data_IF_411265169438
#
_entry.id   IF_411265169438
#
_cell.length_a   1.000
_cell.length_b   1.000
_cell.length_c   1.000
_cell.angle_alpha   90.00
_cell.angle_beta   90.00
_cell.angle_gamma   90.00
#
_symmetry.space_group_name_H-M   'P 1'
#
loop_
_entity.id
_entity.type
_entity.pdbx_description
1 polymer ?
#
# COMPACT_ATOMS: atom_id res chain seq x y z
N UNK A 1 -2.87 16.71 15.54
CA UNK A 1 -3.16 15.64 14.20
C UNK A 1 -3.67 14.29 14.84
N UNK A 2 -5.27 13.86 14.03
CA UNK A 2 -5.76 12.87 15.01
C UNK A 2 -5.06 11.82 13.84
N UNK A 3 -3.71 11.06 14.62
CA UNK A 3 -3.30 9.46 13.61
C UNK A 3 -4.61 8.53 13.60
N UNK A 4 -4.85 8.08 12.49
CA UNK A 4 -5.48 6.87 12.09
C UNK A 4 -4.34 5.82 12.54
N UNK A 5 -4.21 5.02 13.19
CA UNK A 5 -3.37 3.89 13.55
C UNK A 5 -3.88 2.47 12.69
N UNK A 6 -5.07 2.31 12.69
CA UNK A 6 -5.79 1.13 11.88
C UNK A 6 -5.52 1.62 10.54
N UNK A 7 -5.42 2.81 9.94
CA UNK A 7 -5.26 3.18 8.46
C UNK A 7 -3.35 2.83 8.02
N UNK A 8 -3.16 3.39 9.25
CA UNK A 8 -1.04 3.22 9.26
C UNK A 8 -0.76 2.27 9.49
N UNK A 9 -1.50 0.93 10.10
CA UNK A 9 -1.32 -0.51 10.30
C UNK A 9 -1.56 -1.56 8.69
N UNK A 10 -2.99 -0.77 8.32
CA UNK A 10 -2.94 -1.27 6.99
C UNK A 10 -2.33 -0.65 5.52
N UNK A 11 -1.84 0.31 5.71
CA UNK A 11 -0.60 0.79 5.07
C UNK A 11 0.73 0.44 5.17
N UNK A 12 1.42 0.01 6.47
CA UNK A 12 2.33 -0.89 6.44
C UNK A 12 2.14 -2.16 5.59
N UNK A 13 1.39 -2.66 5.66
CA UNK A 13 1.46 -3.85 5.11
C UNK A 13 0.75 -3.49 3.89
N UNK A 14 0.06 -3.23 3.18
CA UNK A 14 0.43 -2.87 1.65
C UNK A 14 1.62 -1.90 1.23
N UNK A 15 2.68 -1.43 1.91
CA UNK A 15 3.76 -1.32 1.77
C UNK A 15 4.86 -2.17 1.87
N UNK A 16 4.88 -3.37 2.88
CA UNK A 16 5.44 -4.37 2.91
C UNK A 16 4.87 -5.03 1.76
N UNK A 17 3.97 -5.67 1.34
CA UNK A 17 3.18 -5.96 0.18
C UNK A 17 3.87 -5.93 -0.74
N UNK A 18 3.78 -4.39 -1.21
CA UNK A 18 3.43 -3.89 -2.06
C UNK A 18 6.22 -3.86 -2.48
N UNK A 19 6.61 -4.17 -1.62
CA UNK A 19 8.38 -3.38 -2.01
C UNK A 19 8.56 -5.22 -1.92
N UNK A 20 7.89 -6.39 -1.67
CA UNK A 20 8.41 -7.38 -1.61
C UNK A 20 7.89 -8.23 -3.21
N UNK A 21 6.70 -7.55 -4.14
CA UNK A 21 6.48 -7.56 -5.06
C UNK A 21 7.27 -6.74 -5.94
N UNK A 22 7.69 -5.70 -5.19
CA UNK A 22 8.63 -5.04 -6.08
C UNK A 22 10.02 -5.32 -6.42
N UNK A 23 10.70 -5.80 -5.29
CA UNK A 23 11.83 -7.14 -5.05
C UNK A 23 11.93 -7.55 -6.28
N UNK A 24 10.49 -8.96 -6.52
CA UNK A 24 10.33 -9.80 -7.48
C UNK A 24 10.78 -9.11 -9.09
N UNK A 25 10.27 -8.07 -9.55
CA UNK A 25 10.32 -7.17 -10.65
C UNK A 25 11.92 -6.96 -10.70
N UNK A 26 12.31 -6.20 -9.72
CA UNK A 26 13.91 -5.83 -10.00
C UNK A 26 14.67 -7.69 -10.37
N UNK A 27 14.56 -7.88 -9.17
CA UNK A 27 15.95 -9.47 -9.81
C UNK A 27 15.51 -10.27 -10.69
N UNK A 28 13.86 -10.73 -11.48
CA UNK A 28 13.93 -11.20 -12.59
C UNK A 28 14.03 -10.42 -14.20
N UNK A 29 14.67 -9.03 -13.39
CA UNK A 29 15.40 -8.25 -14.74
C UNK A 29 16.88 -7.76 -14.51
N UNK A 30 17.87 -8.93 -14.79
CA UNK A 30 19.27 -9.02 -15.07
C UNK A 30 19.68 -7.91 -16.26
N UNK A 31 18.72 -7.51 -17.38
CA UNK A 31 19.09 -6.74 -18.02
C UNK A 31 18.35 -4.98 -17.91
N UNK A 32 18.35 -4.16 -16.74
CA UNK A 32 17.97 -3.10 -16.79
C UNK A 32 17.11 -2.67 -17.61
N UNK A 33 16.44 -2.96 -17.65
CA UNK A 33 14.90 -2.60 -18.53
C UNK A 33 14.24 -1.62 -17.83
N UNK A 34 14.13 -0.29 -17.37
CA UNK A 34 14.10 1.03 -16.43
C UNK A 34 12.03 0.78 -16.78
N UNK A 35 11.87 0.67 -18.30
CA UNK A 35 10.32 0.31 -18.01
C UNK A 35 9.39 -1.04 -17.69
N UNK A 36 10.19 -2.20 -17.96
CA UNK A 36 9.67 -3.56 -17.02
C UNK A 36 9.72 -2.93 -15.61
N UNK A 37 10.73 -2.36 -15.13
CA UNK A 37 10.65 -2.35 -13.93
C UNK A 37 9.23 -1.56 -13.20
N UNK A 38 9.13 -0.23 -14.19
CA UNK A 38 7.73 0.44 -13.88
C UNK A 38 6.84 -0.16 -14.01
N UNK A 39 6.45 -0.97 -14.79
CA UNK A 39 5.40 -1.67 -15.17
C UNK A 39 4.73 -2.61 -14.10
N UNK A 40 5.85 -3.80 -13.57
CA UNK A 40 5.99 -4.50 -12.47
C UNK A 40 5.52 -3.66 -11.40
N UNK A 41 6.21 -2.82 -11.33
CA UNK A 41 5.92 -1.59 -9.59
C UNK A 41 4.03 -1.69 -9.76
N UNK A 42 3.80 -0.46 -11.27
CA UNK A 42 2.51 -0.67 -11.15
C UNK A 42 2.01 -1.49 -11.00
N UNK A 43 2.09 -2.93 -11.45
CA UNK A 43 0.98 -3.85 -11.68
C UNK A 43 1.04 -4.36 -10.09
N UNK A 44 1.96 -4.44 -9.46
CA UNK A 44 2.42 -4.41 -7.96
C UNK A 44 1.77 -3.56 -7.32
N UNK A 45 1.41 -2.51 -7.39
CA UNK A 45 0.53 -1.42 -6.32
C UNK A 45 -0.92 -1.41 -7.16
N UNK A 46 -0.98 -2.20 -8.34
CA UNK A 46 -2.66 -2.39 -8.34
C UNK A 46 -3.22 -3.47 -7.88
N UNK A 47 -2.32 -4.69 -7.94
CA UNK A 47 -2.93 -6.17 -7.13
C UNK A 47 -2.84 -5.53 -5.67
N UNK A 48 -2.50 -4.93 -5.11
CA UNK A 48 -2.45 -5.28 -3.79
C UNK A 48 -3.15 -3.96 -3.20
N UNK A 49 -3.37 -2.89 -4.10
CA UNK A 49 -4.32 -2.60 -3.68
C UNK A 49 -5.57 -2.38 -3.78
N UNK A 50 -6.12 -3.31 -5.10
CA UNK A 50 -7.33 -4.21 -5.02
C UNK A 50 -7.75 -5.16 -3.97
N UNK A 51 -6.50 -5.97 -3.66
CA UNK A 51 -6.69 -7.09 -2.71
C UNK A 51 -6.74 -5.97 -1.56
N UNK A 52 -6.07 -4.66 -1.09
CA UNK A 52 -6.68 -4.28 0.33
C UNK A 52 -7.71 -3.49 0.20
N UNK A 53 -8.09 -2.53 -0.29
CA UNK A 53 -9.58 -2.30 -0.54
C UNK A 53 -10.58 -2.81 -0.81
N UNK A 54 -10.47 -4.11 -1.77
CA UNK A 54 -11.69 -5.01 -1.80
C UNK A 54 -12.25 -5.60 0.02
N UNK A 55 -11.08 -5.99 0.45
CA UNK A 55 -11.35 -6.61 1.68
C UNK A 55 -11.69 -5.70 2.95
N UNK A 56 -10.96 -4.46 2.81
CA UNK A 56 -10.77 -3.69 3.59
C UNK A 56 -11.65 -1.95 2.44
N UNK A 57 -12.34 -2.18 3.08
CA UNK A 57 -13.23 -0.56 2.00
C UNK A 57 -12.87 0.45 3.10
N UNK A 58 -12.66 0.48 4.43
CA UNK A 58 -12.12 1.56 4.90
C UNK A 58 -10.63 1.87 4.81
N UNK A 59 -9.81 1.48 4.21
CA UNK A 59 -8.85 1.08 3.69
C UNK A 59 -8.80 2.20 2.35
N UNK A 60 -9.73 2.54 1.65
CA UNK A 60 -9.28 3.02 0.34
C UNK A 60 -8.49 4.70 0.04
N UNK A 61 -7.47 4.19 -0.70
CA UNK A 61 -6.46 5.04 -0.74
C UNK A 61 -6.82 6.52 -1.26
N UNK A 62 -7.81 5.69 -2.74
CA UNK A 62 -8.21 7.05 -4.08
C UNK A 62 -8.93 7.71 -2.61
N UNK A 63 -9.84 7.28 -2.16
CA UNK A 63 -11.08 7.75 -1.48
C UNK A 63 -10.59 8.76 -0.27
N UNK A 64 -9.47 8.11 0.58
CA UNK A 64 -8.61 8.73 1.81
C UNK A 64 -7.33 9.43 1.88
N UNK A 65 -6.74 8.91 0.99
CA UNK A 65 -5.46 9.94 0.60
C UNK A 65 -5.68 11.00 -0.65
N UNK A 66 -6.43 10.59 -1.59
CA UNK A 66 -6.44 11.34 -2.73
C UNK A 66 -5.31 11.65 -3.62
N UNK A 67 -4.71 13.15 -3.56
CA UNK A 67 -3.14 13.54 -4.56
C UNK A 67 -2.60 12.98 -3.49
N UNK A 68 -2.50 12.67 -2.15
CA UNK A 68 -1.22 12.08 -1.07
C UNK A 68 -1.09 10.75 -1.37
N UNK A 69 -1.55 9.75 -2.01
CA UNK A 69 -1.17 9.36 -2.55
C UNK A 69 0.35 8.85 -3.44
N UNK A 70 0.45 10.12 -4.30
CA UNK A 70 2.21 10.74 -4.48
C UNK A 70 3.06 10.57 -3.62
N UNK A 71 2.67 10.66 -2.40
CA UNK A 71 3.81 10.54 -1.10
C UNK A 71 3.89 8.62 -1.18
N UNK A 72 3.31 7.89 -1.71
CA UNK A 72 3.89 6.42 -1.80
C UNK A 72 4.31 6.16 -3.40
N UNK A 73 3.86 6.77 -3.93
CA UNK A 73 5.22 7.15 -5.42
C UNK A 73 6.67 7.17 -4.71
N UNK A 74 6.64 8.56 -4.35
CA UNK A 74 7.87 9.47 -3.73
C UNK A 74 8.68 8.27 -3.35
N UNK A 75 7.68 7.97 -2.30
CA UNK A 75 8.93 6.95 -1.13
C UNK A 75 8.73 5.08 -2.26
N UNK A 76 8.61 5.30 -3.09
CA UNK A 76 8.90 4.30 -4.27
C UNK A 76 10.03 4.65 -4.71
N UNK A 77 9.99 5.82 -5.00
CA UNK A 77 11.52 6.30 -5.81
C UNK A 77 12.64 6.75 -4.88
N UNK A 78 12.08 7.03 -3.58
CA UNK A 78 13.43 6.70 -2.37
C UNK A 78 13.50 5.37 -2.34
N UNK A 79 12.93 4.17 -2.33
CA UNK A 79 12.94 2.94 -2.38
C UNK A 79 14.11 2.76 -3.54
N UNK A 80 14.03 3.16 -4.87
CA UNK A 80 14.73 2.62 -6.24
C UNK A 80 16.37 3.21 -5.86
N UNK A 81 16.04 4.62 -5.17
CA UNK A 81 17.34 5.04 -5.70
C UNK A 81 17.95 4.68 -4.81
N UNK A 82 17.48 4.38 -3.53
CA UNK A 82 18.32 3.39 -2.23
C UNK A 82 19.04 2.28 -2.43
N UNK A 83 18.17 1.33 -3.21
CA UNK A 83 18.29 0.05 -3.81
C UNK A 83 19.63 0.40 -4.95
N UNK A 84 19.81 1.25 -6.05
CA UNK A 84 20.60 1.49 -6.57
C UNK A 84 21.88 1.99 -6.03
N UNK A 85 22.05 2.63 -5.02
CA UNK A 85 23.48 2.79 -3.88
C UNK A 85 23.89 2.16 -2.80
N UNK A 86 22.77 1.14 -2.99
CA UNK A 86 22.74 0.02 -1.41
C UNK A 86 23.99 -1.36 -2.44
N UNK A 87 24.36 -1.95 -1.69
CA UNK A 87 25.57 -2.93 -1.73
C UNK A 87 25.11 -4.34 -2.28
N UNK A 88 24.74 -5.18 -3.62
CA UNK A 88 24.07 -6.08 -3.47
C UNK A 88 24.20 -7.37 -3.06
N UNK A 89 25.51 -6.92 -2.32
CA UNK A 89 26.13 -8.37 -1.57
C UNK A 89 25.52 -8.31 -0.14
N UNK A 90 24.95 -7.44 0.02
CA UNK A 90 24.39 -7.16 1.36
C UNK A 90 23.26 -8.47 1.61
N UNK A 91 23.66 -8.99 2.86
CA UNK A 91 22.61 -10.14 3.64
C UNK A 91 20.98 -9.77 3.47
N UNK A 92 20.25 -10.99 2.92
CA UNK A 92 19.00 -10.64 2.94
C UNK A 92 17.74 -9.64 4.29
N UNK A 93 18.29 -10.46 5.50
CA UNK A 93 18.51 -9.73 6.65
C UNK A 93 18.06 -8.15 6.39
N UNK A 94 19.38 -7.71 6.05
CA UNK A 94 19.75 -6.27 6.07
C UNK A 94 18.57 -5.36 4.80
N UNK A 95 18.38 -6.25 3.60
CA UNK A 95 17.12 -5.41 2.95
C UNK A 95 15.83 -5.48 3.47
N UNK A 96 15.53 -6.80 4.04
CA UNK A 96 14.20 -7.27 4.75
C UNK A 96 13.96 -5.92 6.06
N UNK A 97 14.89 -6.15 7.12
CA UNK A 97 15.07 -4.53 7.42
C UNK A 97 14.56 -3.16 7.51
N UNK A 98 15.67 -3.41 6.19
CA UNK A 98 15.69 -1.73 5.20
C UNK A 98 13.90 -1.64 5.01
N UNK A 99 13.11 -2.61 4.10
CA UNK A 99 11.93 -2.58 3.39
C UNK A 99 10.76 -2.49 4.84
N UNK A 100 11.17 -2.78 6.11
CA UNK A 100 10.32 -3.36 7.08
C UNK A 100 10.54 -1.48 7.92
N UNK A 101 11.46 -1.05 8.04
CA UNK A 101 11.94 0.26 8.04
C UNK A 101 11.00 1.47 7.54
N UNK A 102 11.00 1.28 6.07
CA UNK A 102 10.72 2.30 5.02
C UNK A 102 9.04 2.10 5.03
N UNK A 103 8.79 0.81 5.14
CA UNK A 103 7.31 0.74 5.50
C UNK A 103 6.88 1.28 6.79
N UNK A 104 7.02 0.92 7.44
CA UNK A 104 6.83 1.58 9.16
C UNK A 104 6.76 2.82 8.92
N UNK A 105 7.83 3.53 8.32
CA UNK A 105 7.77 5.13 8.36
C UNK A 105 6.61 5.58 7.58
N UNK A 106 6.22 4.85 6.10
CA UNK A 106 5.29 5.21 5.23
C UNK A 106 3.58 4.93 5.74
N UNK A 107 3.67 3.92 6.18
CA UNK A 107 2.42 3.64 7.00
C UNK A 107 2.30 4.75 8.23
N UNK A 108 3.58 4.62 9.14
CA UNK A 108 2.54 5.80 10.05
C UNK A 108 2.80 7.49 9.78
N UNK A 109 3.07 8.13 8.39
CA UNK A 109 3.00 8.97 7.62
C UNK A 109 1.39 9.26 7.50
N UNK A 110 1.18 8.07 6.44
CA UNK A 110 0.03 7.79 6.02
C UNK A 110 -1.28 7.96 7.16
N UNK A 111 -0.66 7.13 8.26
CA UNK A 111 -1.81 7.40 9.63
C UNK A 111 -2.19 8.63 9.70
N UNK A 112 -0.97 9.57 9.40
CA UNK A 112 -1.05 11.10 9.84
C UNK A 112 -1.82 11.91 8.64
N UNK A 113 -1.40 11.65 7.76
CA UNK A 113 -1.99 12.32 6.20
C UNK A 113 -3.64 11.75 5.86
N UNK A 114 -4.30 10.65 6.34
CA UNK A 114 -5.23 9.70 6.29
C UNK A 114 -6.08 10.74 6.40
N UNK A 115 -7.45 11.12 5.53
CA UNK A 115 -8.92 11.61 5.57
C UNK A 115 -9.34 11.02 6.43
N UNK A 116 -10.49 11.61 7.23
CA UNK A 116 -11.59 10.78 8.69
C UNK A 116 -12.36 10.02 7.04
N UNK A 117 -12.73 8.68 8.07
CA UNK A 117 -14.07 7.91 7.19
C UNK A 117 -14.69 7.40 8.29
N UNK A 118 -16.12 8.09 7.59
CA UNK A 118 -17.41 6.80 8.74
C UNK A 118 -17.25 5.82 8.55
N UNK A 119 -16.75 4.68 7.45
CA UNK A 119 -16.48 3.50 7.63
C UNK A 119 -15.68 2.67 8.67
N UNK A 120 -16.46 2.02 9.86
CA UNK A 120 -16.01 1.56 10.48
C UNK A 120 -14.60 0.27 10.33
N UNK A 121 -13.77 0.01 11.00
CA UNK A 121 -12.74 -1.35 10.65
C UNK A 121 -13.39 -2.72 10.43
N UNK A 122 -14.33 -3.00 11.12
CA UNK A 122 -15.04 -4.35 10.76
C UNK A 122 -15.79 -3.97 9.72
N UNK A 123 -16.36 -3.33 8.98
CA UNK A 123 -16.98 -3.10 7.48
C UNK A 123 -16.12 -3.54 6.40
N UNK A 124 -16.35 -5.12 6.54
CA UNK A 124 -15.92 -5.59 5.09
C UNK A 124 -17.09 -5.38 4.14
N UNK A 125 -16.58 -5.86 2.89
CA UNK A 125 -17.15 -5.51 1.64
C UNK A 125 -18.46 -5.97 1.78
N UNK A 126 -18.57 -7.60 2.45
CA UNK A 126 -19.66 -8.21 2.21
C UNK A 126 -20.92 -7.67 3.43
N UNK A 127 -20.29 -7.49 4.42
CA UNK A 127 -21.14 -6.41 5.32
C UNK A 127 -21.62 -5.32 4.63
N UNK A 128 -21.04 -4.53 3.89
CA UNK A 128 -21.58 -3.49 3.52
C UNK A 128 -22.85 -3.55 2.10
N UNK A 129 -22.54 -4.73 1.45
CA UNK A 129 -23.67 -4.82 0.52
C UNK A 129 -24.62 -5.87 1.02
N UNK A 130 -24.18 -6.28 2.17
CA UNK A 130 -25.60 -6.47 3.32
C UNK A 130 -26.29 -5.90 3.69
N UNK A 131 -25.76 -5.24 4.31
CA UNK A 131 -26.69 -3.44 4.46
C UNK A 131 -27.42 -3.19 3.60
N UNK A 132 -26.80 -2.97 2.56
CA UNK A 132 -27.24 -2.18 1.51
C UNK A 132 -28.24 -2.63 1.07
N UNK A 133 -28.70 -3.96 0.95
CA UNK A 133 -29.64 -5.01 0.58
C UNK A 133 -30.79 -4.94 1.20
N UNK A 134 -30.54 -5.07 2.91
CA UNK A 134 -31.61 -4.95 3.66
C UNK A 134 -32.12 -3.58 3.93
N UNK A 135 -31.77 -2.66 3.55
CA UNK A 135 -31.86 -1.15 3.43
C UNK A 135 -32.72 -1.17 2.07
N UNK A 136 -32.61 -1.75 1.27
CA UNK A 136 -33.05 -1.49 0.03
C UNK A 136 -34.86 -2.39 0.15
N UNK A 137 -34.48 -3.84 0.94
CA UNK A 137 -35.91 -4.53 1.41
C UNK A 137 -36.49 -3.82 2.48
N UNK A 138 -36.47 -2.99 3.18
CA UNK A 138 -37.19 -2.04 4.27
C UNK A 138 -37.87 -0.93 3.56
N UNK A 139 -37.28 -0.19 2.04
CA UNK A 139 -37.74 0.59 1.80
C UNK A 139 -39.08 0.40 0.65
N UNK A 140 -38.85 -1.27 0.14
CA UNK A 140 -40.00 -1.12 -0.82
C UNK A 140 -40.82 -2.08 -0.14
#
# INVERSE_FOLDING_TARGET
MRFDWRYAFHSFWFLMTYLILSSTAVFFNDQGHSLRMALGTIVALIVVDVLFTRNYPYFNRVDRQGATILVSIAMFALVALLAANFDPTWPSIVWDFTGFCLASIGGTIDGYLVRPTELKPAQTRRELIRRERLLKKITH
#
